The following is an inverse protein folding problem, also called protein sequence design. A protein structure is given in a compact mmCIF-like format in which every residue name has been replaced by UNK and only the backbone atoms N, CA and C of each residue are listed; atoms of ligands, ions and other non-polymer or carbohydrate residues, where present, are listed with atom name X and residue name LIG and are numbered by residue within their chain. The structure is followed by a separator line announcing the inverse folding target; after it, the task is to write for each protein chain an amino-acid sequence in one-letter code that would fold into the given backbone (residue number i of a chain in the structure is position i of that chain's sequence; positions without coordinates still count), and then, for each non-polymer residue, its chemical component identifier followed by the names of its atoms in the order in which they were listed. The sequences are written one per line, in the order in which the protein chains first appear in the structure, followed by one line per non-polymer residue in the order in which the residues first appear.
data_IF_377619846303
#
_entry.id   IF_377619846303
#
_cell.length_a   1.000
_cell.length_b   1.000
_cell.length_c   1.000
_cell.angle_alpha   90.00
_cell.angle_beta   90.00
_cell.angle_gamma   90.00
#
_symmetry.space_group_name_H-M   'P 1'
#
loop_
_entity.id
_entity.type
_entity.pdbx_description
1 polymer ?
#
# COMPACT_ATOMS: atom_id res chain seq x y z
N UNK A 1 -5.55 22.88 -10.55
CA UNK A 1 -5.58 22.01 -11.70
C UNK A 1 -5.99 22.46 -12.91
N UNK A 2 -7.00 23.08 -13.14
CA UNK A 2 -7.49 23.09 -14.51
C UNK A 2 -6.78 24.10 -15.63
N UNK A 3 -6.03 24.42 -15.29
CA UNK A 3 -4.82 25.47 -16.05
C UNK A 3 -4.14 24.04 -16.51
N UNK A 4 -3.20 22.69 -15.67
CA UNK A 4 -2.26 22.36 -16.18
C UNK A 4 -3.01 21.30 -16.99
N UNK A 5 -4.31 21.08 -16.47
CA UNK A 5 -5.15 20.17 -17.51
C UNK A 5 -5.64 20.58 -18.96
N UNK A 6 -5.13 22.15 -19.25
CA UNK A 6 -6.01 22.74 -20.21
C UNK A 6 -4.27 22.71 -20.87
N UNK A 7 -3.35 23.01 -20.50
CA UNK A 7 -2.27 22.83 -21.07
C UNK A 7 -1.65 21.47 -21.27
N UNK A 8 -2.33 20.58 -20.85
CA UNK A 8 -1.89 19.18 -21.37
C UNK A 8 -2.95 18.55 -22.52
N UNK A 9 -3.93 19.45 -22.70
CA UNK A 9 -5.25 19.00 -23.47
C UNK A 9 -5.73 17.64 -22.84
N UNK A 10 -5.59 17.70 -21.83
CA UNK A 10 -6.72 16.36 -20.97
C UNK A 10 -7.94 16.88 -20.69
N UNK A 11 -8.04 17.80 -21.20
CA UNK A 11 -10.04 18.26 -20.76
C UNK A 11 -11.00 17.44 -20.69
N UNK A 12 -10.97 16.18 -22.24
CA UNK A 12 -11.81 15.36 -22.45
C UNK A 12 -11.76 13.99 -21.75
N UNK A 13 -10.70 13.98 -21.08
CA UNK A 13 -10.33 12.51 -20.45
C UNK A 13 -10.99 12.20 -19.12
N UNK A 14 -11.46 11.08 -18.47
CA UNK A 14 -11.44 11.22 -17.62
C UNK A 14 -10.77 11.57 -16.25
N UNK A 15 -11.03 11.87 -15.08
CA UNK A 15 -9.88 12.59 -14.60
C UNK A 15 -10.44 11.53 -13.45
N UNK A 16 -9.17 10.45 -12.86
CA UNK A 16 -8.96 9.79 -11.66
C UNK A 16 -7.49 10.56 -10.30
N UNK A 17 -7.99 10.16 -9.58
CA UNK A 17 -6.89 10.11 -8.50
C UNK A 17 -6.45 8.58 -7.89
N UNK A 18 -4.90 8.73 -7.37
CA UNK A 18 -4.69 7.82 -6.40
C UNK A 18 -3.89 8.29 -5.21
N UNK A 19 -4.47 8.31 -4.13
CA UNK A 19 -3.58 8.58 -2.93
C UNK A 19 -3.26 7.34 -2.29
N UNK A 20 -1.94 7.28 -1.67
CA UNK A 20 -1.22 6.45 -0.71
C UNK A 20 -0.90 7.58 0.71
N UNK A 21 -1.35 6.70 2.07
CA UNK A 21 -1.22 7.36 3.36
C UNK A 21 -1.65 8.95 3.02
N UNK A 22 -1.13 9.39 3.87
CA UNK A 22 -0.92 11.58 3.49
C UNK A 22 -1.58 11.89 2.25
N UNK A 23 -1.43 11.07 0.75
CA UNK A 23 -1.98 11.25 -0.13
C UNK A 23 -3.44 11.07 -0.41
N UNK A 24 -3.95 9.51 0.35
CA UNK A 24 -5.31 9.28 0.35
C UNK A 24 -6.05 10.23 1.45
N UNK A 25 -5.45 10.98 2.34
CA UNK A 25 -6.48 11.74 3.52
C UNK A 25 -6.68 12.80 2.06
N UNK A 26 -5.77 13.28 1.34
CA UNK A 26 -5.60 14.78 0.56
C UNK A 26 -6.65 14.61 -0.73
N UNK A 27 -6.86 12.81 -1.51
CA UNK A 27 -7.78 12.68 -2.14
C UNK A 27 -8.76 12.62 -2.10
N UNK A 28 -9.20 11.90 -0.67
CA UNK A 28 -10.85 11.97 0.05
C UNK A 28 -11.45 13.26 0.00
N UNK A 29 -10.16 14.04 0.90
CA UNK A 29 -11.12 15.21 0.83
C UNK A 29 -11.04 16.14 -0.50
N UNK A 30 -10.34 16.28 -1.64
CA UNK A 30 -10.43 16.89 -2.54
C UNK A 30 -11.15 16.28 -3.72
N UNK A 31 -11.94 15.41 -3.76
CA UNK A 31 -12.61 14.74 -4.32
C UNK A 31 -14.10 15.01 -4.25
N UNK A 32 -14.38 15.95 -2.87
CA UNK A 32 -15.46 16.68 -2.60
C UNK A 32 -15.88 17.88 -3.16
N UNK A 33 -14.60 18.27 -3.47
CA UNK A 33 -14.65 19.57 -4.98
C UNK A 33 -13.99 19.65 -5.78
N UNK A 34 -13.71 18.46 -6.34
CA UNK A 34 -13.68 17.80 -7.98
C UNK A 34 -14.42 16.89 -8.63
N UNK A 35 -14.87 16.68 -9.78
CA UNK A 35 -15.29 15.85 -9.98
C UNK A 35 -14.01 14.62 -10.47
N UNK A 36 -13.82 13.47 -9.85
CA UNK A 36 -13.68 12.18 -10.64
C UNK A 36 -14.23 11.51 -10.75
N UNK A 37 -13.99 10.68 -11.92
CA UNK A 37 -14.51 9.93 -12.45
C UNK A 37 -14.56 8.54 -11.44
N UNK A 38 -13.06 8.09 -10.98
CA UNK A 38 -13.00 7.20 -9.68
C UNK A 38 -11.94 7.41 -9.02
N UNK A 39 -12.00 7.20 -7.30
CA UNK A 39 -10.61 7.53 -6.41
C UNK A 39 -10.08 6.52 -6.10
N UNK A 40 -8.99 5.98 -5.92
CA UNK A 40 -8.21 4.46 -5.25
C UNK A 40 -7.66 5.42 -3.73
N UNK A 41 -7.65 5.12 -2.80
CA UNK A 41 -7.39 5.26 -1.36
C UNK A 41 -6.80 4.27 -1.06
N UNK A 42 -4.73 4.06 -0.46
CA UNK A 42 -4.11 3.13 -0.57
C UNK A 42 -3.59 3.62 0.74
N UNK A 43 -3.00 2.80 1.62
CA UNK A 43 -3.51 2.55 3.08
C UNK A 43 -3.63 3.65 3.67
N UNK A 44 -4.97 3.98 3.47
CA UNK A 44 -5.80 5.57 4.01
C UNK A 44 -7.01 4.94 4.07
N UNK A 45 -7.60 5.53 5.08
CA UNK A 45 -8.87 5.59 5.30
C UNK A 45 -9.69 6.87 4.94
N UNK A 46 -9.16 8.11 4.82
CA UNK A 46 -10.00 8.94 4.26
C UNK A 46 -10.22 10.23 5.06
N UNK A 47 -11.30 11.06 4.69
CA UNK A 47 -11.36 12.15 5.41
C UNK A 47 -12.92 11.98 5.70
N UNK A 48 -13.69 10.55 5.72
CA UNK A 48 -15.25 10.93 5.46
C UNK A 48 -16.10 11.19 6.41
N UNK A 49 -15.32 11.05 8.38
CA UNK A 49 -16.08 11.87 8.99
C UNK A 49 -15.94 13.29 9.51
N UNK A 50 -14.71 14.10 8.56
CA UNK A 50 -14.20 15.55 8.51
C UNK A 50 -15.11 16.64 7.66
N UNK A 51 -15.85 15.67 7.22
CA UNK A 51 -16.49 16.42 6.03
C UNK A 51 -17.77 15.76 5.65
N UNK A 52 -18.81 16.90 5.00
CA UNK A 52 -20.05 16.71 4.47
C UNK A 52 -19.82 16.28 2.64
N UNK A 53 -20.20 15.09 2.94
CA UNK A 53 -20.14 14.44 1.71
C UNK A 53 -21.23 14.30 0.47
N UNK A 54 -20.47 14.77 -0.76
CA UNK A 54 -21.56 15.16 -1.87
C UNK A 54 -22.58 14.25 -2.48
N UNK A 55 -23.06 14.40 -2.59
CA UNK A 55 -24.29 13.35 -3.65
C UNK A 55 -23.54 12.86 -5.00
N UNK A 56 -22.50 13.49 -5.43
CA UNK A 56 -21.99 13.16 -6.61
C UNK A 56 -20.24 12.99 -6.68
N UNK A 57 -20.46 12.45 -5.11
CA UNK A 57 -19.05 11.75 -4.21
C UNK A 57 -18.39 10.64 -5.13
N UNK A 58 -17.08 10.85 -5.93
CA UNK A 58 -16.53 9.54 -7.03
C UNK A 58 -16.91 8.44 -6.37
N UNK A 59 -16.57 7.18 -7.10
CA UNK A 59 -16.67 5.48 -6.57
C UNK A 59 -15.22 5.73 -6.05
N UNK A 60 -15.16 4.74 -5.15
CA UNK A 60 -13.96 4.73 -4.21
C UNK A 60 -13.64 3.40 -3.90
N UNK A 61 -12.44 2.96 -4.70
CA UNK A 61 -11.62 2.10 -3.81
C UNK A 61 -10.68 1.87 -2.73
N UNK A 62 -11.17 1.23 -1.59
CA UNK A 62 -9.87 1.37 -0.43
C UNK A 62 -8.58 0.05 -1.16
N UNK A 63 -7.48 0.30 -0.76
CA UNK A 63 -6.35 -0.30 -0.77
C UNK A 63 -5.52 -0.82 0.34
N UNK A 64 -5.69 -1.78 1.27
CA UNK A 64 -5.19 -1.96 2.64
C UNK A 64 -4.91 -2.87 2.76
N UNK A 65 -3.99 -3.16 3.97
CA UNK A 65 -3.34 -4.14 4.66
C UNK A 65 -4.12 -4.33 5.85
N UNK A 66 -4.44 -6.00 5.88
CA UNK A 66 -5.72 -6.20 6.89
C UNK A 66 -5.38 -6.42 8.50
N UNK A 67 -3.63 -6.60 8.45
CA UNK A 67 -3.00 -6.19 9.69
C UNK A 67 -2.93 -4.81 10.41
N UNK A 68 -2.85 -3.65 9.35
CA UNK A 68 -3.57 -2.76 9.66
C UNK A 68 -4.66 -2.63 10.43
N UNK A 69 -5.45 -3.20 11.64
CA UNK A 69 -6.16 -3.43 12.31
C UNK A 69 -7.15 -1.98 12.41
N UNK A 70 -6.63 -1.30 12.55
CA UNK A 70 -7.31 0.45 13.10
C UNK A 70 -7.44 0.75 11.96
N UNK A 71 -7.03 0.77 10.54
CA UNK A 71 -7.11 1.25 9.42
C UNK A 71 -8.71 0.22 8.64
N UNK A 72 -8.48 -0.74 8.49
CA UNK A 72 -9.64 -2.22 8.16
C UNK A 72 -10.31 -1.19 9.14
N UNK A 73 -11.06 -1.07 10.61
CA UNK A 73 -11.89 -0.97 11.23
C UNK A 73 -12.65 0.17 10.33
N UNK A 74 -11.49 1.40 10.31
CA UNK A 74 -11.89 2.79 9.72
C UNK A 74 -12.75 2.54 8.62
N UNK A 75 -12.05 1.59 7.56
CA UNK A 75 -12.32 1.66 6.12
C UNK A 75 -13.71 1.02 6.54
N UNK A 76 -13.95 -0.21 7.30
CA UNK A 76 -15.24 -0.50 7.05
C UNK A 76 -16.35 0.37 7.40
N UNK A 77 -16.48 1.09 8.34
CA UNK A 77 -16.52 2.11 9.01
C UNK A 77 -17.29 3.17 7.74
N UNK A 78 -16.35 3.55 7.36
CA UNK A 78 -16.33 4.81 5.81
C UNK A 78 -17.12 3.85 4.92
N UNK A 79 -16.93 2.63 4.75
CA UNK A 79 -17.66 1.69 3.46
C UNK A 79 -19.12 2.11 3.39
N UNK A 80 -19.40 1.95 4.22
CA UNK A 80 -21.14 1.62 5.10
C UNK A 80 -21.39 2.94 4.99
N UNK A 81 -20.33 4.34 5.38
CA UNK A 81 -21.04 5.63 4.95
C UNK A 81 -21.23 6.11 3.43
N UNK A 82 -20.23 5.75 2.91
CA UNK A 82 -19.95 5.84 1.29
C UNK A 82 -21.51 5.36 0.61
N UNK A 83 -21.69 3.84 1.12
CA UNK A 83 -22.88 3.48 0.68
C UNK A 83 -24.27 3.83 0.98
N UNK A 84 -24.08 4.39 2.17
CA UNK A 84 -25.35 4.65 2.80
C UNK A 84 -25.52 6.51 1.67
N UNK A 85 -24.78 6.75 0.64
CA UNK A 85 -24.65 7.90 -0.17
C UNK A 85 -24.82 7.64 -1.73
N UNK A 86 -24.94 6.26 -1.26
CA UNK A 86 -25.27 5.67 -2.63
C UNK A 86 -24.37 5.77 -4.08
N UNK A 87 -22.83 5.57 -3.04
CA UNK A 87 -21.24 5.85 -3.63
C UNK A 87 -21.33 4.55 -4.12
N UNK A 88 -20.19 3.77 -5.36
CA UNK A 88 -19.94 2.95 -5.25
C UNK A 88 -18.57 2.67 -4.77
N UNK A 89 -18.23 1.65 -3.81
CA UNK A 89 -17.51 1.19 -3.42
C UNK A 89 -16.61 0.02 -2.99
N UNK A 90 -15.57 -0.18 -3.12
CA UNK A 90 -15.00 -1.92 -2.75
C UNK A 90 -13.72 -1.61 -2.23
N UNK A 91 -13.11 -2.49 -1.41
CA UNK A 91 -11.58 -3.36 -0.75
C UNK A 91 -10.75 -3.98 -1.42
N UNK A 92 -9.30 -3.76 -1.71
CA UNK A 92 -8.65 -4.68 -1.89
C UNK A 92 -7.31 -5.03 -0.53
N UNK A 93 -7.52 -5.96 -0.17
CA UNK A 93 -7.08 -6.64 0.97
C UNK A 93 -5.77 -7.39 0.52
N UNK A 94 -4.89 -6.43 0.72
CA UNK A 94 -3.31 -6.88 0.80
C UNK A 94 -2.82 -8.10 1.32
N UNK A 95 -2.78 -9.17 1.23
CA UNK A 95 -2.38 -10.41 2.06
C UNK A 95 -1.17 -10.32 2.46
N UNK A 96 -0.41 -11.09 3.45
CA UNK A 96 0.86 -11.00 3.95
C UNK A 96 1.66 -12.14 3.05
N UNK A 97 2.72 -11.84 2.51
CA UNK A 97 3.58 -13.02 1.56
C UNK A 97 4.35 -13.64 2.23
N UNK A 98 5.00 -15.02 1.88
CA UNK A 98 6.00 -15.61 2.72
C UNK A 98 7.19 -15.63 1.77
N UNK A 99 8.35 -15.19 2.67
CA UNK A 99 9.46 -14.77 2.40
C UNK A 99 9.72 -16.30 1.27
N UNK A 100 11.38 -15.86 0.68
CA UNK A 100 11.34 -17.10 -0.42
C UNK A 100 13.27 -16.55 0.10
N UNK A 101 14.43 -17.58 -0.49
CA UNK A 101 15.50 -17.22 -1.06
C UNK A 101 15.73 -16.15 -1.82
N UNK A 102 14.89 -15.81 -2.42
CA UNK A 102 15.17 -15.07 -3.53
C UNK A 102 14.02 -13.93 -3.47
N UNK A 103 13.63 -13.62 -2.86
CA UNK A 103 12.50 -12.62 -2.52
C UNK A 103 12.66 -11.46 -2.54
N UNK A 104 13.75 -10.92 -1.60
CA UNK A 104 14.41 -9.32 -1.93
C UNK A 104 15.09 -9.30 -2.97
N UNK A 105 16.05 -10.49 -3.12
CA UNK A 105 16.83 -9.95 -4.68
C UNK A 105 15.88 -10.20 -6.37
N UNK A 106 14.33 -10.87 -5.98
CA UNK A 106 13.36 -10.55 -7.17
C UNK A 106 12.79 -9.20 -7.20
N UNK A 107 12.65 -8.24 -5.93
CA UNK A 107 12.02 -6.87 -5.65
C UNK A 107 13.06 -5.77 -5.57
N UNK A 108 14.35 -6.05 -4.71
CA UNK A 108 14.95 -4.50 -4.25
C UNK A 108 16.22 -4.99 -5.61
N UNK A 109 16.60 -4.02 -6.25
CA UNK A 109 17.49 -3.84 -7.18
C UNK A 109 18.90 -3.82 -6.15
N UNK A 110 19.59 -4.27 -6.75
CA UNK A 110 20.91 -4.30 -5.87
C UNK A 110 21.35 -5.17 -4.74
N UNK A 111 20.11 -5.83 -4.65
CA UNK A 111 20.06 -7.45 -3.39
C UNK A 111 20.64 -8.35 -4.42
N UNK A 112 21.83 -8.73 -4.37
CA UNK A 112 21.97 -9.93 -4.99
C UNK A 112 21.62 -11.67 -4.57
N UNK A 113 21.37 -12.08 -5.38
CA UNK A 113 20.01 -13.71 -4.77
C UNK A 113 21.41 -14.19 -3.58
N UNK A 114 22.46 -14.14 -3.51
CA UNK A 114 23.41 -14.80 -2.14
C UNK A 114 22.86 -13.94 -0.94
N UNK A 115 23.04 -12.76 -1.61
CA UNK A 115 22.63 -11.98 -0.11
C UNK A 115 21.22 -11.96 0.40
N UNK A 116 20.39 -11.96 -0.67
CA UNK A 116 18.68 -12.34 -0.58
C UNK A 116 19.26 -14.00 0.07
N UNK A 117 19.47 -14.91 -0.15
CA UNK A 117 19.23 -16.12 0.24
C UNK A 117 20.35 -16.04 2.00
N UNK A 118 21.39 -15.46 2.35
CA UNK A 118 21.65 -15.26 3.53
C UNK A 118 20.93 -14.34 4.57
N UNK A 119 20.22 -13.30 4.20
CA UNK A 119 19.37 -12.83 4.76
C UNK A 119 18.04 -13.87 5.25
N UNK A 120 17.74 -14.31 4.34
CA UNK A 120 16.36 -15.05 4.94
C UNK A 120 16.76 -16.60 5.66
N UNK A 121 18.00 -17.06 5.12
CA UNK A 121 18.36 -18.46 6.29
C UNK A 121 18.89 -17.23 7.79
N UNK A 122 19.35 -16.06 7.98
CA UNK A 122 19.26 -15.91 9.07
C UNK A 122 18.07 -15.44 9.80
N UNK A 123 16.87 -14.62 9.02
CA UNK A 123 15.39 -14.94 9.34
C UNK A 123 14.77 -15.99 9.97
N UNK A 124 15.08 -16.72 9.64
CA UNK A 124 14.61 -18.26 9.94
C UNK A 124 15.48 -18.50 11.04
N UNK A 125 16.63 -18.57 11.57
CA UNK A 125 17.42 -19.09 12.45
C UNK A 125 17.21 -17.77 13.58
N UNK A 126 16.52 -16.66 13.20
CA UNK A 126 16.47 -15.74 14.78
C UNK A 126 15.03 -16.06 14.77
N UNK A 127 14.59 -17.16 14.34
CA UNK A 127 13.14 -17.24 14.09
C UNK A 127 11.80 -15.59 13.77
N UNK A 128 12.38 -15.00 13.01
CA UNK A 128 11.87 -13.90 12.40
C UNK A 128 10.83 -13.81 11.72
N UNK A 129 10.90 -15.43 10.78
CA UNK A 129 9.56 -15.96 9.93
C UNK A 129 9.64 -17.11 10.60
N UNK A 130 8.24 -17.67 10.06
CA UNK A 130 7.38 -19.35 10.03
C UNK A 130 7.99 -19.96 9.25
N UNK A 131 7.91 -21.56 9.80
CA UNK A 131 7.92 -22.65 8.86
C UNK A 131 7.72 -22.62 7.45
N UNK A 132 6.91 -21.23 7.63
CA UNK A 132 5.94 -21.43 5.72
C UNK A 132 6.98 -20.04 5.29
N UNK A 133 7.55 -19.22 5.51
CA UNK A 133 8.59 -17.90 5.48
C UNK A 133 7.47 -16.80 5.54
N UNK A 134 6.39 -17.08 6.54
CA UNK A 134 5.85 -15.95 7.31
C UNK A 134 6.06 -14.73 8.13
N UNK A 135 6.72 -13.66 7.86
CA UNK A 135 6.85 -12.59 8.75
C UNK A 135 5.74 -12.64 10.26
N UNK A 136 6.63 -12.88 11.07
CA UNK A 136 5.82 -13.31 12.85
C UNK A 136 5.23 -11.77 12.90
N UNK A 137 5.95 -10.92 12.96
CA UNK A 137 6.23 -9.40 13.30
C UNK A 137 6.41 -8.19 12.35
N UNK A 138 5.99 -7.28 12.07
CA UNK A 138 6.17 -6.33 11.64
C UNK A 138 7.55 -6.12 11.14
N UNK A 139 7.97 -5.83 9.86
CA UNK A 139 9.25 -5.56 9.28
C UNK A 139 10.18 -4.49 9.95
N UNK A 140 9.45 -3.50 10.55
CA UNK A 140 9.94 -2.41 10.84
C UNK A 140 10.14 -2.14 12.18
N UNK A 141 9.41 -3.19 12.91
CA UNK A 141 9.15 -3.29 14.46
C UNK A 141 10.48 -4.36 15.19
N UNK A 142 10.74 -5.31 13.86
CA UNK A 142 11.23 -6.80 13.91
C UNK A 142 13.09 -5.91 13.84
N UNK A 143 13.65 -6.72 14.56
CA UNK A 143 15.50 -5.95 14.72
C UNK A 143 16.60 -6.92 14.16
N UNK A 144 15.74 -6.65 12.69
CA UNK A 144 16.08 -7.97 12.12
C UNK A 144 17.82 -7.12 11.21
N UNK A 145 18.33 -5.86 12.06
CA UNK A 145 19.14 -4.92 11.55
C UNK A 145 20.25 -5.47 12.44
N UNK A 146 19.98 -5.41 13.98
CA UNK A 146 20.69 -5.74 15.07
C UNK A 146 21.26 -7.51 14.60
N UNK A 147 20.91 -8.23 14.54
CA UNK A 147 20.68 -9.79 13.75
C UNK A 147 21.75 -9.77 12.99
N UNK A 148 21.84 -9.15 11.94
CA UNK A 148 22.90 -8.50 11.04
C UNK A 148 24.19 -8.51 11.89
N UNK A 149 24.20 -6.81 12.49
CA UNK A 149 25.31 -6.65 12.87
C UNK A 149 26.12 -7.36 13.62
N UNK A 150 25.25 -8.45 14.54
CA UNK A 150 26.02 -9.35 15.52
C UNK A 150 26.18 -10.18 14.80
N UNK A 151 25.70 -11.45 13.76
CA UNK A 151 25.46 -12.32 13.02
C UNK A 151 26.97 -11.87 11.58
N UNK A 152 26.95 -11.47 10.82
CA UNK A 152 27.58 -11.03 9.72
C UNK A 152 27.14 -9.40 9.12
N UNK A 153 28.60 -8.84 9.91
CA UNK A 153 28.50 -7.51 9.54
C UNK A 153 29.21 -6.93 8.45
N UNK A 154 28.39 -6.61 7.62
CA UNK A 154 29.01 -6.05 6.50
C UNK A 154 28.20 -6.79 5.42
N UNK A 155 26.90 -7.37 5.88
CA UNK A 155 26.03 -8.30 4.81
C UNK A 155 25.50 -7.50 3.58
N UNK A 156 24.51 -6.29 4.43
CA UNK A 156 24.18 -5.47 3.98
C UNK A 156 24.63 -4.04 3.74
N UNK A 157 24.53 -3.10 2.35
CA UNK A 157 24.97 -2.17 2.20
C UNK A 157 23.84 -1.51 2.78
N UNK A 158 24.39 -0.01 3.56
CA UNK A 158 23.18 0.84 4.35
C UNK A 158 22.51 1.52 3.35
N UNK A 159 22.18 1.47 2.18
CA UNK A 159 21.11 2.06 1.82
C UNK A 159 20.26 1.44 1.05
N UNK A 160 20.42 -0.05 1.06
CA UNK A 160 19.36 -1.43 0.97
C UNK A 160 19.08 -1.39 2.18
N UNK A 161 19.18 -1.29 3.14
CA UNK A 161 18.71 -1.60 4.92
C UNK A 161 17.06 -0.82 4.61
N UNK A 162 16.86 0.21 4.17
CA UNK A 162 15.37 0.67 4.58
C UNK A 162 14.48 -0.16 3.44
N UNK A 163 15.23 -0.03 1.78
CA UNK A 163 14.07 -1.05 1.39
C UNK A 163 13.97 -2.14 1.50
N UNK A 164 14.73 -3.16 2.34
CA UNK A 164 14.70 -4.56 2.76
C UNK A 164 13.61 -3.99 3.84
N UNK A 165 13.95 -3.52 4.96
CA UNK A 165 12.38 -3.26 5.81
C UNK A 165 11.21 -2.75 5.37
N UNK A 166 10.79 -1.85 4.09
CA UNK A 166 10.13 -1.49 3.51
C UNK A 166 9.49 -3.48 3.02
N UNK A 167 10.05 -3.96 2.04
CA UNK A 167 10.04 -5.28 1.95
C UNK A 167 9.38 -6.21 2.64
N UNK A 168 9.76 -6.03 4.08
CA UNK A 168 9.53 -6.87 5.10
C UNK A 168 8.13 -6.36 6.05
N UNK A 169 8.01 -4.87 5.89
CA UNK A 169 6.82 -4.76 6.22
C UNK A 169 5.41 -5.22 4.71
N UNK A 170 6.28 -5.10 3.80
CA UNK A 170 5.19 -5.46 2.85
C UNK A 170 4.73 -6.71 3.21
N UNK A 171 5.68 -7.67 2.96
CA UNK A 171 5.24 -8.94 3.69
C UNK A 171 4.76 -9.40 4.64
N UNK A 172 4.85 -8.58 5.39
CA UNK A 172 3.64 -8.93 6.95
C UNK A 172 2.49 -8.60 6.53
N UNK A 173 2.13 -7.48 5.54
CA UNK A 173 0.85 -7.16 5.47
C UNK A 173 0.39 -5.95 6.25
N UNK A 174 1.35 -4.93 6.38
CA UNK A 174 1.26 -3.69 7.35
C UNK A 174 1.58 -2.68 7.01
N UNK A 175 0.80 -1.41 7.03
CA UNK A 175 0.93 -0.56 6.66
C UNK A 175 1.94 0.28 5.34
N UNK A 176 2.08 -0.37 4.71
CA UNK A 176 2.97 -0.29 3.48
C UNK A 176 1.97 -0.05 1.89
N UNK A 177 2.49 0.85 0.80
CA UNK A 177 2.09 0.76 -0.26
C UNK A 177 2.86 0.03 -1.21
N UNK A 178 2.09 -0.36 -2.19
CA UNK A 178 2.55 -1.50 -3.09
C UNK A 178 2.00 -1.33 -4.12
N UNK A 179 2.48 -2.05 -5.24
CA UNK A 179 2.27 -2.43 -6.55
C UNK A 179 1.79 -3.66 -7.04
N UNK A 180 1.54 -4.49 -6.23
CA UNK A 180 0.85 -5.97 -6.27
C UNK A 180 -0.39 -5.92 -6.83
N UNK A 181 -1.12 -4.62 -6.54
CA UNK A 181 -2.40 -4.41 -6.74
C UNK A 181 -3.17 -3.69 -8.06
N UNK A 182 -1.79 -3.20 -8.77
CA UNK A 182 -1.77 -2.09 -10.27
C UNK A 182 -2.61 -2.25 -11.14
N UNK A 183 -3.02 -3.44 -11.35
CA UNK A 183 -3.81 -4.15 -12.51
C UNK A 183 -5.22 -4.22 -11.76
N UNK A 184 -5.29 -4.42 -10.78
CA UNK A 184 -6.87 -4.56 -9.90
C UNK A 184 -7.47 -3.06 -9.72
N UNK A 185 -6.43 -2.03 -9.41
CA UNK A 185 -6.56 -0.53 -9.31
C UNK A 185 -6.91 0.07 -10.77
N UNK A 186 -6.35 -0.50 -11.41
CA UNK A 186 -6.05 0.59 -13.09
C UNK A 186 -7.42 -0.15 -13.44
N UNK A 187 -7.97 -1.42 -13.31
CA UNK A 187 -9.57 -2.12 -14.17
C UNK A 187 -10.70 -1.23 -13.43
N UNK A 188 -10.21 -0.88 -11.97
CA UNK A 188 -11.09 -0.03 -10.94
C UNK A 188 -11.42 1.41 -11.81
N UNK A 189 -9.99 1.81 -11.98
CA UNK A 189 -10.19 2.90 -12.64
C UNK A 189 -10.68 2.77 -14.32
N UNK A 190 -10.82 1.98 -14.97
CA UNK A 190 -11.29 1.46 -16.43
C UNK A 190 -12.76 1.47 -16.14
N UNK A 191 -13.04 0.62 -15.64
CA UNK A 191 -14.50 0.45 -15.46
C UNK A 191 -15.53 1.49 -14.89
N UNK A 192 -14.72 2.83 -14.38
CA UNK A 192 -15.75 4.09 -13.77
C UNK A 192 -15.55 4.85 -14.74
N UNK A 193 -14.34 4.71 -15.91
CA UNK A 193 -14.31 6.18 -16.74
C UNK A 193 -15.40 6.56 -17.95
N UNK A 194 -16.47 5.91 -17.63
CA UNK A 194 -17.56 6.14 -18.64
C UNK A 194 -18.50 7.34 -18.23
#
# INVERSE_FOLDING_TARGET
ITWWVKRQNLGKLPLVALGASSGGYFVSAIANDLKFSSITLMIAEGLFDRMDIKEDYPPTLFVHMPKDTHRQQKITEFMQVLRSKRVDVAEIKCMELPLSPTFLSDRIPGVGQTISAMLFDLFREKGFVDKNGYMKRDGRATRWEDAIQDSKPNLLENHLVHPVQEELNLAFAYHEMTSLQSEDILKWFESHMT
#
